data_IF_761442229477
#
_entry.id   IF_761442229477
#
_cell.length_a   1.000
_cell.length_b   1.000
_cell.length_c   1.000
_cell.angle_alpha   90.00
_cell.angle_beta   90.00
_cell.angle_gamma   90.00
#
_symmetry.space_group_name_H-M   'P 1'
#
loop_
_entity.id
_entity.type
_entity.pdbx_description
1 polymer ?
#
# COMPACT_ATOMS: atom_id res chain seq x y z
N UNK A 1 14.27 7.85 -54.31
CA UNK A 1 13.03 6.86 -54.25
C UNK A 1 12.76 6.27 -53.49
N UNK A 2 11.44 6.65 -52.37
CA UNK A 2 11.02 6.31 -50.87
C UNK A 2 10.91 4.19 -51.36
N UNK A 3 10.73 3.63 -50.05
CA UNK A 3 10.40 3.57 -48.31
C UNK A 3 10.45 2.67 -47.91
N UNK A 4 10.36 2.24 -46.70
CA UNK A 4 9.77 1.21 -46.54
C UNK A 4 10.29 0.93 -45.15
N UNK A 5 11.05 1.35 -43.84
CA UNK A 5 11.38 0.45 -42.84
C UNK A 5 10.03 0.31 -41.51
N UNK A 6 9.57 -0.99 -41.54
CA UNK A 6 8.44 -0.95 -40.73
C UNK A 6 8.86 -0.80 -39.24
N UNK A 7 8.34 0.19 -38.64
CA UNK A 7 8.40 0.31 -36.83
C UNK A 7 7.26 -0.20 -36.45
N UNK A 8 7.41 -1.39 -36.06
CA UNK A 8 6.54 -2.00 -34.73
C UNK A 8 6.47 -1.43 -33.75
N UNK A 9 5.14 -0.43 -33.82
CA UNK A 9 4.81 0.17 -32.93
C UNK A 9 3.94 -0.84 -31.83
N UNK A 10 3.87 -1.12 -30.79
CA UNK A 10 3.16 -1.70 -29.74
C UNK A 10 1.80 -1.08 -29.24
N UNK A 11 0.66 -0.68 -29.99
CA UNK A 11 -0.44 -0.08 -29.15
C UNK A 11 -1.50 -1.03 -28.73
N UNK A 12 -1.26 -0.70 -27.33
CA UNK A 12 -2.48 -2.08 -26.34
C UNK A 12 -3.90 -1.31 -27.11
N UNK A 13 -4.01 -2.52 -27.94
CA UNK A 13 -6.11 -2.33 -28.39
C UNK A 13 -6.69 -1.78 -27.26
N UNK A 14 -7.30 -0.71 -26.58
CA UNK A 14 -8.28 -0.40 -26.10
C UNK A 14 -9.76 -0.84 -27.57
N UNK A 15 -10.58 -2.02 -27.24
CA UNK A 15 -11.61 -2.06 -27.32
C UNK A 15 -12.60 -1.07 -27.67
N UNK A 16 -13.30 -0.85 -28.39
CA UNK A 16 -14.68 0.49 -28.89
C UNK A 16 -15.12 0.45 -27.30
N UNK A 17 -15.84 -0.74 -26.99
CA UNK A 17 -16.55 -0.91 -25.85
C UNK A 17 -15.62 -0.41 -24.64
N UNK A 18 -14.48 -0.24 -24.42
CA UNK A 18 -13.92 0.27 -23.30
C UNK A 18 -13.86 1.24 -23.21
N UNK A 19 -13.71 2.24 -24.51
CA UNK A 19 -13.69 3.77 -24.31
C UNK A 19 -14.99 4.42 -23.96
N UNK A 20 -15.78 3.73 -24.60
CA UNK A 20 -17.44 4.31 -23.92
C UNK A 20 -18.00 4.14 -22.93
N UNK A 21 -17.16 3.03 -22.33
CA UNK A 21 -17.40 3.16 -20.82
C UNK A 21 -16.82 4.09 -19.51
N UNK A 22 -15.13 4.57 -20.43
CA UNK A 22 -15.00 5.58 -19.81
C UNK A 22 -15.07 6.44 -20.01
N UNK A 23 -16.03 6.93 -21.36
CA UNK A 23 -16.51 8.55 -21.17
C UNK A 23 -17.97 8.43 -20.66
N UNK A 24 -18.27 7.41 -20.47
CA UNK A 24 -19.49 7.37 -19.76
C UNK A 24 -19.35 7.80 -18.31
N UNK A 25 -18.32 6.87 -17.39
CA UNK A 25 -17.88 7.31 -15.99
C UNK A 25 -17.59 8.84 -16.07
N UNK A 26 -16.50 9.25 -17.16
CA UNK A 26 -15.68 10.66 -17.19
C UNK A 26 -17.36 11.49 -17.12
N UNK A 27 -18.14 11.42 -17.72
CA UNK A 27 -19.23 12.17 -17.95
C UNK A 27 -19.74 12.17 -16.87
N UNK A 28 -20.34 11.46 -15.86
CA UNK A 28 -21.18 11.20 -14.81
C UNK A 28 -19.97 11.46 -13.75
N UNK A 29 -18.49 11.79 -13.84
CA UNK A 29 -17.92 12.24 -12.51
C UNK A 29 -18.61 13.78 -12.82
N UNK A 30 -17.97 14.15 -13.91
CA UNK A 30 -18.35 16.07 -14.53
C UNK A 30 -20.25 16.65 -13.60
N UNK A 31 -20.60 15.45 -13.25
CA UNK A 31 -21.95 15.90 -12.80
C UNK A 31 -21.80 16.39 -11.54
N UNK A 32 -20.28 15.53 -11.02
CA UNK A 32 -20.14 15.75 -9.39
C UNK A 32 -19.22 16.40 -9.23
N UNK A 33 -18.61 16.83 -10.42
CA UNK A 33 -17.56 17.64 -10.18
C UNK A 33 -17.45 18.88 -11.02
N UNK A 34 -18.40 19.77 -11.06
CA UNK A 34 -18.50 20.83 -12.32
C UNK A 34 -17.32 21.41 -12.59
N UNK A 35 -16.44 21.52 -11.94
CA UNK A 35 -14.72 22.07 -12.37
C UNK A 35 -13.78 20.68 -13.51
N UNK A 36 -14.72 20.14 -13.86
CA UNK A 36 -14.22 19.17 -15.12
C UNK A 36 -14.70 19.25 -16.16
N UNK A 37 -15.87 20.50 -16.62
CA UNK A 37 -16.24 20.69 -17.59
C UNK A 37 -15.61 21.11 -19.05
N UNK A 38 -14.11 21.40 -19.06
CA UNK A 38 -13.43 21.97 -19.84
C UNK A 38 -12.58 20.75 -21.01
N UNK A 39 -13.32 20.68 -22.33
CA UNK A 39 -12.35 19.92 -23.46
C UNK A 39 -11.44 18.54 -23.38
N UNK A 40 -11.56 17.53 -23.48
CA UNK A 40 -10.26 17.46 -24.26
C UNK A 40 -10.21 15.94 -25.01
N UNK A 41 -9.86 15.33 -25.60
CA UNK A 41 -9.91 14.11 -26.58
C UNK A 41 -9.53 12.77 -25.99
N UNK A 42 -8.79 12.77 -24.99
CA UNK A 42 -8.54 11.62 -24.06
C UNK A 42 -9.38 11.40 -22.64
N UNK A 43 -10.19 11.04 -22.03
CA UNK A 43 -11.21 10.89 -20.64
C UNK A 43 -9.93 10.09 -19.62
N UNK A 44 -9.36 9.36 -20.29
CA UNK A 44 -8.37 8.16 -18.92
C UNK A 44 -7.27 9.26 -18.44
N UNK A 45 -6.43 10.47 -19.59
CA UNK A 45 -5.53 11.01 -19.12
C UNK A 45 -5.76 12.14 -17.78
N UNK A 46 -7.35 12.49 -18.13
CA UNK A 46 -7.49 13.56 -17.22
C UNK A 46 -8.21 13.04 -15.98
N UNK A 47 -8.44 11.65 -16.08
CA UNK A 47 -8.87 11.14 -14.73
C UNK A 47 -7.57 10.49 -13.62
N UNK A 48 -6.66 10.31 -14.48
CA UNK A 48 -5.33 10.49 -14.02
C UNK A 48 -4.24 11.47 -13.52
N UNK A 49 -4.82 12.77 -13.45
CA UNK A 49 -4.26 13.93 -13.30
C UNK A 49 -4.15 14.55 -11.95
N UNK A 50 -3.20 15.11 -11.63
CA UNK A 50 -2.65 15.22 -10.11
C UNK A 50 -4.04 16.06 -9.65
N UNK A 51 -4.39 17.36 -10.57
CA UNK A 51 -5.56 18.61 -9.88
C UNK A 51 -6.60 17.86 -9.63
N UNK A 52 -6.89 16.60 -10.39
CA UNK A 52 -8.14 16.01 -9.87
C UNK A 52 -8.36 14.89 -8.89
N UNK A 53 -6.87 14.26 -8.86
CA UNK A 53 -6.94 13.94 -7.40
C UNK A 53 -6.76 14.55 -6.00
N UNK A 54 -6.03 15.43 -6.30
CA UNK A 54 -6.28 16.45 -4.70
C UNK A 54 -7.94 17.35 -4.98
N UNK A 55 -8.57 17.27 -6.03
CA UNK A 55 -9.73 17.64 -5.33
C UNK A 55 -10.78 16.45 -4.85
N UNK A 56 -10.70 15.19 -5.74
CA UNK A 56 -11.39 13.82 -5.33
C UNK A 56 -11.20 13.66 -3.78
N UNK A 57 -9.71 13.46 -3.33
CA UNK A 57 -9.05 13.07 -2.13
C UNK A 57 -9.73 13.74 -1.01
N UNK A 58 -9.60 15.22 -1.20
CA UNK A 58 -10.24 16.12 -0.23
C UNK A 58 -11.37 16.06 -0.19
N UNK A 59 -12.72 15.65 -1.00
CA UNK A 59 -14.05 15.40 -0.58
C UNK A 59 -14.10 13.90 -0.32
N UNK A 60 -13.45 12.86 -0.38
CA UNK A 60 -13.30 12.09 0.21
C UNK A 60 -13.19 11.78 2.09
N UNK A 61 -11.95 13.25 2.18
CA UNK A 61 -11.60 13.37 3.58
C UNK A 61 -12.60 14.31 4.24
N UNK A 62 -13.72 14.67 3.77
CA UNK A 62 -14.60 15.38 4.52
C UNK A 62 -15.68 14.86 5.50
N UNK A 63 -15.82 15.26 6.69
CA UNK A 63 -16.59 14.92 7.65
C UNK A 63 -17.52 13.75 7.73
N UNK A 64 -18.37 14.15 6.55
CA UNK A 64 -20.01 13.77 6.14
C UNK A 64 -19.92 12.66 4.89
N UNK A 65 -18.60 12.23 4.66
CA UNK A 65 -18.40 11.54 3.27
C UNK A 65 -17.98 10.32 3.61
N UNK A 66 -18.66 9.23 2.51
CA UNK A 66 -18.32 7.73 2.90
C UNK A 66 -20.31 7.49 2.91
N UNK A 67 -21.10 8.39 3.43
CA UNK A 67 -22.29 7.98 3.64
C UNK A 67 -22.80 6.85 2.30
N UNK A 68 -24.29 6.38 2.64
CA UNK A 68 -24.80 5.54 1.76
C UNK A 68 -25.07 6.44 0.60
N UNK A 69 -25.31 7.50 1.06
CA UNK A 69 -26.29 8.57 -0.35
C UNK A 69 -25.50 9.60 -1.04
N UNK A 70 -24.12 9.31 -0.74
CA UNK A 70 -22.53 9.69 -1.11
C UNK A 70 -22.21 9.27 -2.73
N UNK A 71 -23.24 10.61 -3.49
CA UNK A 71 -22.60 10.14 -4.71
C UNK A 71 -21.26 9.75 -5.50
N UNK A 72 -19.66 10.45 -4.94
CA UNK A 72 -18.55 9.83 -5.44
C UNK A 72 -18.77 8.30 -5.06
N UNK A 73 -19.02 8.05 -4.15
CA UNK A 73 -18.75 6.40 -3.32
C UNK A 73 -19.86 5.83 -4.26
N UNK A 74 -20.51 5.94 -4.43
CA UNK A 74 -21.49 5.85 -5.58
C UNK A 74 -20.94 5.69 -7.22
N UNK A 75 -20.67 6.51 -7.65
CA UNK A 75 -19.50 6.70 -8.77
C UNK A 75 -18.35 5.50 -8.83
N UNK A 76 -17.12 5.86 -7.33
CA UNK A 76 -16.51 4.46 -7.05
C UNK A 76 -16.99 3.13 -7.51
N UNK A 77 -18.50 2.78 -7.23
CA UNK A 77 -18.82 1.45 -6.77
C UNK A 77 -19.42 1.22 -8.52
N UNK A 78 -20.18 2.05 -9.06
CA UNK A 78 -19.97 1.55 -10.24
C UNK A 78 -19.00 1.38 -11.67
N UNK A 79 -18.13 2.41 -11.27
CA UNK A 79 -16.83 2.27 -12.26
C UNK A 79 -15.85 0.96 -11.73
N UNK A 80 -15.83 0.28 -10.24
CA UNK A 80 -15.41 -1.43 -10.45
C UNK A 80 -16.61 -2.01 -10.91
N UNK A 81 -18.00 -1.42 -10.87
CA UNK A 81 -18.94 -2.86 -11.68
C UNK A 81 -18.57 -2.32 -13.29
N UNK A 82 -17.98 -2.09 -13.73
CA UNK A 82 -17.74 -1.32 -15.38
C UNK A 82 -16.84 -2.97 -16.11
N UNK A 83 -16.01 -3.56 -14.92
CA UNK A 83 -14.96 -4.31 -15.81
C UNK A 83 -13.96 -3.29 -16.91
N UNK A 84 -13.69 -2.53 -16.40
CA UNK A 84 -12.87 -2.07 -17.79
C UNK A 84 -10.79 -1.56 -16.54
N UNK A 85 -9.93 -2.36 -16.85
CA UNK A 85 -8.71 -2.60 -15.70
C UNK A 85 -8.14 -0.99 -15.70
N UNK A 86 -8.59 -0.57 -16.65
CA UNK A 86 -7.88 1.41 -16.23
C UNK A 86 -9.01 2.19 -15.37
N UNK A 87 -10.17 1.91 -15.54
CA UNK A 87 -11.05 2.53 -14.48
C UNK A 87 -10.68 1.82 -13.24
N UNK A 88 -10.48 0.29 -12.96
CA UNK A 88 -10.18 -0.21 -11.80
C UNK A 88 -8.81 0.43 -11.28
N UNK A 89 -8.04 0.87 -11.99
CA UNK A 89 -6.63 1.70 -11.97
C UNK A 89 -7.44 3.18 -10.95
N UNK A 90 -7.89 3.49 -11.56
CA UNK A 90 -8.28 4.35 -11.36
C UNK A 90 -9.14 4.62 -10.33
N UNK A 91 -10.17 3.72 -9.57
CA UNK A 91 -10.86 3.71 -8.16
C UNK A 91 -9.18 3.04 -7.24
N UNK A 92 -8.42 2.46 -7.17
CA UNK A 92 -7.66 1.69 -6.55
C UNK A 92 -7.00 2.90 -6.37
N UNK A 93 -6.78 3.99 -6.82
CA UNK A 93 -6.17 5.03 -6.87
C UNK A 93 -6.62 6.51 -5.72
N UNK A 94 -7.60 5.99 -5.16
CA UNK A 94 -8.09 5.91 -3.97
C UNK A 94 -8.21 5.18 -2.92
N UNK A 95 -7.79 4.29 -3.16
CA UNK A 95 -8.48 3.27 -2.16
C UNK A 95 -7.67 3.69 -0.85
N UNK A 96 -6.39 4.08 -0.78
CA UNK A 96 -5.34 4.81 0.79
C UNK A 96 -6.31 5.79 1.12
N UNK A 97 -6.66 6.81 0.66
CA UNK A 97 -7.60 7.61 1.08
C UNK A 97 -9.24 6.95 2.18
N UNK A 98 -9.90 6.03 0.92
CA UNK A 98 -11.27 5.32 1.41
C UNK A 98 -10.93 4.33 2.29
N UNK A 99 -9.52 3.40 2.77
CA UNK A 99 -9.44 2.66 3.69
C UNK A 99 -8.92 3.97 4.74
N UNK A 100 -7.99 4.66 4.52
CA UNK A 100 -7.55 5.57 5.61
C UNK A 100 -9.00 6.64 6.57
N UNK A 101 -9.76 6.78 5.49
CA UNK A 101 -10.76 7.35 5.98
C UNK A 101 -11.73 6.15 6.96
N UNK A 102 -12.25 5.38 6.50
CA UNK A 102 -12.59 4.09 6.43
C UNK A 102 -12.24 3.99 8.06
N UNK A 103 -11.40 3.22 8.18
CA UNK A 103 -10.68 2.78 9.45
C UNK A 103 -10.73 3.89 10.40
N UNK A 104 -10.15 4.73 10.40
CA UNK A 104 -9.86 6.17 11.03
C UNK A 104 -11.69 6.82 12.04
N UNK A 105 -12.57 6.53 11.45
CA UNK A 105 -13.86 6.80 11.54
C UNK A 105 -14.73 5.62 12.66
N UNK A 106 -14.27 4.32 12.21
CA UNK A 106 -15.09 3.42 13.36
C UNK A 106 -15.42 3.86 14.47
N UNK A 107 -14.43 4.31 15.00
CA UNK A 107 -14.44 4.39 16.59
C UNK A 107 -15.57 5.26 16.72
N UNK A 108 -15.67 6.47 15.75
CA UNK A 108 -16.67 7.60 15.67
C UNK A 108 -17.87 7.39 15.52
N UNK A 109 -18.47 5.47 14.92
CA UNK A 109 -19.79 5.29 14.72
C UNK A 109 -20.52 5.59 14.05
N UNK A 110 -20.16 6.67 13.09
CA UNK A 110 -20.47 7.33 11.78
C UNK A 110 -20.98 6.71 11.01
N UNK A 111 -22.30 6.72 10.20
CA UNK A 111 -22.42 6.03 8.75
C UNK A 111 -21.48 6.22 7.14
N UNK A 112 -20.76 4.60 7.46
CA UNK A 112 -19.81 4.35 6.05
C UNK A 112 -20.53 3.97 5.50
N UNK A 113 -21.67 3.67 4.82
CA UNK A 113 -22.14 2.50 3.90
C UNK A 113 -21.35 2.50 2.57
N UNK A 114 -21.32 3.89 2.35
CA UNK A 114 -20.61 3.97 1.05
C UNK A 114 -19.42 3.32 0.97
N UNK A 115 -18.31 3.79 1.73
CA UNK A 115 -17.41 3.51 1.88
C UNK A 115 -17.15 1.93 1.84
N UNK A 116 -17.65 1.32 2.51
CA UNK A 116 -18.03 -0.15 3.10
C UNK A 116 -18.66 -0.85 1.28
N UNK A 117 -19.47 -0.10 0.46
CA UNK A 117 -19.90 -0.64 -0.80
C UNK A 117 -18.94 -0.47 -1.28
N UNK A 118 -17.79 0.26 -1.58
CA UNK A 118 -16.74 0.62 -2.51
C UNK A 118 -15.54 -0.30 -2.04
N UNK A 119 -15.10 -0.99 -0.95
CA UNK A 119 -14.71 -1.80 -0.18
C UNK A 119 -14.75 -3.32 -0.75
N UNK A 120 -16.30 -3.87 -0.41
CA UNK A 120 -16.92 -4.93 -1.09
C UNK A 120 -17.14 -5.00 -2.25
N UNK A 121 -16.98 -4.24 -2.56
CA UNK A 121 -17.20 -4.21 -3.97
C UNK A 121 -15.41 -5.11 -5.16
N UNK A 122 -14.36 -3.91 -4.29
CA UNK A 122 -13.25 -4.80 -5.09
C UNK A 122 -13.28 -5.88 -3.54
N UNK A 123 -13.52 -6.60 -2.64
CA UNK A 123 -13.39 -7.61 -2.35
C UNK A 123 -14.05 -8.89 -3.49
N UNK A 124 -15.52 -8.10 -3.79
CA UNK A 124 -15.87 -9.33 -4.59
C UNK A 124 -15.49 -9.07 -5.93
N UNK A 125 -14.85 -8.54 -6.41
CA UNK A 125 -13.90 -8.59 -7.72
C UNK A 125 -12.53 -9.12 -7.39
N UNK A 126 -12.10 -9.28 -6.45
CA UNK A 126 -10.75 -10.33 -5.92
C UNK A 126 -11.38 -11.59 -6.09
N UNK A 127 -12.58 -11.72 -5.04
CA UNK A 127 -13.02 -13.04 -5.31
C UNK A 127 -13.65 -13.76 -6.08
N UNK A 128 -14.16 -13.11 -7.15
CA UNK A 128 -14.78 -13.79 -8.35
C UNK A 128 -13.27 -13.97 -8.99
N UNK A 129 -12.24 -13.17 -9.19
CA UNK A 129 -10.91 -13.51 -10.07
C UNK A 129 -10.11 -14.90 -9.15
N UNK A 130 -10.38 -15.16 -8.25
CA UNK A 130 -9.67 -15.74 -7.65
C UNK A 130 -10.48 -17.73 -7.59
N UNK A 131 -11.61 -17.46 -8.22
CA UNK A 131 -12.77 -18.43 -8.06
C UNK A 131 -12.65 -19.56 -7.17
N UNK A 132 -12.66 -19.14 -6.03
CA UNK A 132 -12.44 -20.06 -4.53
C UNK A 132 -11.16 -20.14 -4.65
N UNK A 133 -9.88 -20.21 -4.68
CA UNK A 133 -9.12 -20.59 -4.91
C UNK A 133 -7.67 -19.59 -3.82
N UNK A 134 -6.70 -20.50 -3.12
CA UNK A 134 -5.90 -19.91 -2.31
C UNK A 134 -4.54 -19.60 -3.14
N UNK A 135 -4.23 -18.57 -2.81
CA UNK A 135 -3.09 -17.69 -3.64
C UNK A 135 -1.78 -18.57 -3.05
N UNK A 136 -1.01 -19.64 -3.70
CA UNK A 136 0.05 -19.99 -3.13
C UNK A 136 1.42 -19.69 -3.98
N UNK A 137 2.52 -19.94 -3.20
CA UNK A 137 3.62 -19.82 -3.72
C UNK A 137 4.79 -21.27 -3.61
N UNK A 138 5.66 -21.65 -4.34
CA UNK A 138 6.62 -22.79 -4.19
C UNK A 138 7.34 -21.92 -3.50
N UNK A 139 7.90 -22.56 -2.04
CA UNK A 139 8.98 -22.23 -1.36
C UNK A 139 10.46 -22.53 -2.42
N UNK A 140 11.29 -22.22 -2.79
CA UNK A 140 12.73 -22.60 -3.43
C UNK A 140 13.05 -23.36 -2.30
N UNK A 141 13.79 -24.64 -2.71
CA UNK A 141 14.57 -25.02 -2.37
C UNK A 141 15.83 -25.36 -3.25
N UNK A 142 16.92 -24.98 -3.01
CA UNK A 142 18.59 -25.28 -3.14
C UNK A 142 19.43 -26.62 -3.64
N UNK A 143 18.40 -27.00 -2.82
CA UNK A 143 18.50 -29.38 -3.10
C UNK A 143 18.28 -29.45 -4.72
N UNK A 144 16.97 -28.71 -5.14
CA UNK A 144 16.46 -28.87 -6.56
C UNK A 144 17.46 -27.92 -7.16
N UNK A 145 17.51 -28.39 -8.84
CA UNK A 145 18.07 -27.39 -9.76
C UNK A 145 17.33 -26.16 -10.33
N UNK A 146 17.23 -25.03 -10.41
CA UNK A 146 16.34 -23.94 -10.86
C UNK A 146 17.39 -22.91 -12.00
N UNK A 147 16.22 -21.92 -12.16
CA UNK A 147 17.07 -21.29 -13.61
C UNK A 147 18.85 -20.48 -12.89
N UNK A 148 18.65 -20.57 -11.82
CA UNK A 148 19.96 -19.51 -11.59
C UNK A 148 20.84 -20.31 -10.93
N UNK A 149 20.69 -22.10 -10.68
CA UNK A 149 21.55 -22.68 -10.09
C UNK A 149 21.39 -24.22 -10.72
N UNK A 150 22.68 -25.20 -10.62
CA UNK A 150 22.57 -26.43 -10.62
C UNK A 150 22.23 -27.09 -9.66
N UNK A 151 21.87 -28.14 -9.13
CA UNK A 151 22.43 -28.94 -7.75
C UNK A 151 23.18 -30.05 -7.93
N UNK A 152 24.45 -30.28 -7.77
CA UNK A 152 25.59 -31.22 -8.28
C UNK A 152 25.12 -32.39 -7.62
N UNK A 153 24.13 -32.28 -6.41
CA UNK A 153 24.28 -33.49 -5.61
C UNK A 153 22.44 -34.11 -5.58
N UNK A 154 22.15 -35.14 -6.33
CA UNK A 154 20.91 -35.73 -6.23
C UNK A 154 20.69 -36.61 -5.12
N UNK A 155 20.51 -35.57 -4.23
CA UNK A 155 19.54 -36.17 -2.94
C UNK A 155 18.45 -36.38 -3.46
N UNK A 156 18.21 -37.87 -3.40
CA UNK A 156 16.73 -38.79 -3.19
C UNK A 156 16.46 -38.30 -2.25
N UNK A 157 15.54 -37.10 -1.72
CA UNK A 157 14.57 -36.92 -1.06
C UNK A 157 13.53 -37.22 -1.42
N UNK A 158 12.56 -37.80 -1.01
CA UNK A 158 11.09 -38.47 -1.10
C UNK A 158 10.36 -37.68 -1.40
N UNK A 159 10.82 -35.95 -0.89
CA UNK A 159 10.05 -34.85 -1.02
C UNK A 159 9.91 -34.34 -2.50
N UNK A 160 8.81 -34.69 -3.42
CA UNK A 160 8.74 -34.41 -4.68
C UNK A 160 7.77 -33.60 -4.22
N UNK A 161 6.94 -33.20 -3.16
CA UNK A 161 6.45 -32.30 -2.99
C UNK A 161 6.62 -30.57 -3.42
N UNK A 162 6.79 -30.03 -4.21
CA UNK A 162 6.70 -28.47 -4.25
C UNK A 162 6.36 -28.28 -3.15
N UNK A 163 6.90 -27.32 -1.79
CA UNK A 163 6.66 -26.89 -0.57
C UNK A 163 5.88 -25.57 -1.28
N UNK A 164 4.61 -26.16 -1.15
CA UNK A 164 3.86 -25.32 -1.21
C UNK A 164 3.13 -24.52 0.13
N UNK A 165 3.65 -22.91 0.11
CA UNK A 165 3.10 -21.94 1.04
C UNK A 165 2.04 -21.32 0.71
N UNK A 166 0.73 -21.50 1.44
CA UNK A 166 -0.28 -21.01 1.72
C UNK A 166 -0.07 -19.05 1.90
N UNK A 167 0.05 -17.84 0.92
CA UNK A 167 0.27 -16.60 1.18
C UNK A 167 -0.93 -16.12 2.03
N UNK A 168 -2.24 -16.52 1.06
CA UNK A 168 -3.55 -16.08 1.62
C UNK A 168 -4.75 -16.60 0.98
N UNK A 169 -5.31 -17.38 2.09
CA UNK A 169 -6.36 -18.52 1.89
C UNK A 169 -7.09 -18.31 0.81
N UNK A 170 -8.41 -18.79 0.55
CA UNK A 170 -9.77 -18.83 -0.38
C UNK A 170 -10.18 -18.05 -0.10
N UNK A 171 -10.59 -17.47 -0.39
CA UNK A 171 -12.25 -16.27 -0.89
C UNK A 171 -13.33 -16.59 -0.27
N UNK A 172 -14.05 -16.62 0.95
CA UNK A 172 -15.63 -16.63 0.80
C UNK A 172 -16.17 -14.82 0.37
N UNK A 173 -17.27 -15.15 -0.37
CA UNK A 173 -18.45 -13.93 -0.77
C UNK A 173 -18.86 -13.38 0.57
N UNK A 174 -19.09 -12.34 0.72
CA UNK A 174 -19.25 -11.53 1.91
C UNK A 174 -20.19 -10.37 0.72
N UNK A 175 -21.69 -9.91 1.63
CA UNK A 175 -23.19 -9.36 1.23
C UNK A 175 -22.59 -7.86 2.23
N UNK A 176 -21.91 -8.01 3.47
CA UNK A 176 -21.75 -6.47 4.10
C UNK A 176 -20.83 -6.81 4.86
N UNK A 177 -19.88 -5.87 5.53
CA UNK A 177 -18.92 -5.61 6.27
C UNK A 177 -19.20 -5.50 7.59
N UNK A 178 -18.91 -6.53 8.38
CA UNK A 178 -18.95 -7.06 9.23
C UNK A 178 -17.39 -6.25 10.55
N UNK A 179 -17.84 -6.43 11.88
CA UNK A 179 -16.18 -5.97 12.83
C UNK A 179 -15.50 -7.15 12.63
N UNK A 180 -15.85 -8.47 12.54
CA UNK A 180 -15.13 -9.58 12.81
C UNK A 180 -14.75 -9.80 11.34
N UNK A 181 -15.04 -9.45 10.13
CA UNK A 181 -14.43 -10.26 8.69
C UNK A 181 -14.00 -8.58 7.98
N UNK A 182 -13.90 -7.00 8.52
CA UNK A 182 -13.38 -6.03 8.13
C UNK A 182 -11.98 -5.95 8.21
N UNK A 183 -11.54 -6.22 8.84
CA UNK A 183 -9.86 -6.05 8.86
C UNK A 183 -9.12 -7.07 7.49
N UNK A 184 -10.10 -8.46 6.98
CA UNK A 184 -9.89 -9.19 6.17
C UNK A 184 -10.20 -8.79 4.50
N UNK A 185 -11.36 -7.81 5.21
CA UNK A 185 -12.43 -7.07 2.93
C UNK A 185 -11.23 -5.63 3.03
N UNK A 186 -10.91 -5.39 4.28
CA UNK A 186 -9.80 -4.20 3.91
C UNK A 186 -8.54 -4.40 3.22
N UNK A 187 -7.62 -5.51 4.35
CA UNK A 187 -6.57 -6.33 3.84
C UNK A 187 -6.50 -6.87 2.60
N UNK A 188 -7.49 -7.80 2.17
CA UNK A 188 -7.87 -7.80 0.87
C UNK A 188 -7.46 -6.66 -0.32
N UNK A 189 -8.39 -5.37 0.00
CA UNK A 189 -8.11 -4.35 -1.39
C UNK A 189 -6.76 -4.10 -1.01
N UNK A 190 -6.09 -3.74 0.15
CA UNK A 190 -4.67 -3.42 -0.02
C UNK A 190 -4.11 -4.44 -0.87
N UNK A 191 -4.24 -5.49 -0.95
CA UNK A 191 -3.70 -6.58 -1.64
C UNK A 191 -3.66 -6.24 -2.83
N UNK A 192 -5.11 -6.25 -3.08
CA UNK A 192 -5.22 -5.58 -5.15
C UNK A 192 -4.43 -4.07 -5.01
N UNK A 193 -4.57 -3.24 -4.45
CA UNK A 193 -3.81 -1.90 -4.60
C UNK A 193 -2.30 -1.86 -4.48
N UNK A 194 -1.89 -3.46 -3.69
CA UNK A 194 -0.20 -3.74 -3.85
C UNK A 194 0.32 -4.57 -5.21
N UNK A 195 -0.77 -4.98 -5.56
CA UNK A 195 -0.40 -5.69 -6.91
C UNK A 195 -0.71 -4.65 -8.38
N UNK A 196 -1.32 -3.81 -8.31
CA UNK A 196 -0.93 -2.78 -9.05
C UNK A 196 -0.03 -1.58 -8.68
N UNK A 197 0.68 -1.45 -7.81
CA UNK A 197 1.09 -0.56 -7.07
C UNK A 197 2.48 0.56 -7.94
N UNK A 198 3.05 -0.16 -8.76
CA UNK A 198 3.55 0.12 -9.68
C UNK A 198 3.17 0.91 -10.89
N UNK A 199 2.07 0.67 -11.22
CA UNK A 199 1.10 1.67 -11.98
C UNK A 199 0.39 2.90 -11.46
N UNK A 200 0.65 2.84 -10.17
CA UNK A 200 -0.04 4.05 -9.03
C UNK A 200 1.24 5.29 -9.24
N UNK A 201 0.44 6.73 -9.27
CA UNK A 201 1.36 7.92 -8.81
C UNK A 201 1.77 7.87 -7.63
N UNK A 202 2.74 8.71 -6.86
CA UNK A 202 2.99 8.82 -5.41
C UNK A 202 2.42 9.52 -4.58
N UNK A 203 1.43 10.29 -4.99
CA UNK A 203 0.14 11.22 -4.24
C UNK A 203 -0.45 10.01 -3.20
N UNK A 204 -1.07 9.41 -3.83
CA UNK A 204 -1.77 7.83 -3.33
C UNK A 204 -1.18 7.41 -2.38
N UNK A 205 0.47 7.21 -2.36
CA UNK A 205 1.27 6.17 -1.52
C UNK A 205 1.49 7.25 -0.17
N UNK A 206 1.65 8.39 -0.09
CA UNK A 206 2.13 9.12 0.69
C UNK A 206 0.91 9.38 1.31
N UNK A 207 -0.49 9.79 1.04
CA UNK A 207 -1.57 9.52 1.87
C UNK A 207 -1.55 8.07 2.41
N UNK A 208 -1.36 7.14 1.79
CA UNK A 208 -1.48 5.38 2.58
C UNK A 208 -0.42 6.00 3.47
N UNK A 209 0.95 6.36 3.88
CA UNK A 209 1.81 6.67 4.83
C UNK A 209 1.18 6.93 5.77
N UNK A 210 0.82 8.45 5.17
CA UNK A 210 0.40 9.27 6.44
C UNK A 210 -0.85 8.34 7.10
N UNK A 211 -1.45 8.14 7.01
CA UNK A 211 -2.98 7.00 7.16
C UNK A 211 -2.49 5.90 8.19
N UNK A 212 -0.99 5.74 8.12
CA UNK A 212 -0.22 4.53 8.72
C UNK A 212 0.36 5.13 9.91
N UNK A 213 0.97 6.09 9.79
CA UNK A 213 0.87 6.80 11.20
C UNK A 213 -0.10 7.11 12.11
N UNK A 214 -1.41 7.60 11.63
CA UNK A 214 -2.30 7.27 12.55
C UNK A 214 -2.89 6.59 13.27
N UNK A 215 -2.62 5.55 12.45
CA UNK A 215 -3.41 3.83 12.68
C UNK A 215 -2.27 3.35 13.55
N UNK A 216 -1.40 3.94 13.34
CA UNK A 216 -0.23 3.28 14.73
C UNK A 216 -0.58 4.20 16.08
N UNK A 217 -1.15 5.17 16.08
CA UNK A 217 -1.21 5.73 16.82
C UNK A 217 -0.04 6.00 18.20
N UNK A 218 1.38 6.43 17.56
CA UNK A 218 2.12 6.45 18.37
C UNK A 218 3.22 7.61 17.20
N UNK A 219 3.96 8.31 17.61
CA UNK A 219 4.51 9.04 17.05
C UNK A 219 5.92 8.39 16.96
N UNK A 220 6.24 7.49 17.75
CA UNK A 220 7.15 6.47 17.46
C UNK A 220 8.91 7.07 17.52
N UNK A 221 8.43 8.07 18.53
CA UNK A 221 9.63 9.29 18.60
C UNK A 221 10.80 8.75 19.29
N UNK A 222 10.77 8.16 19.85
CA UNK A 222 11.86 7.11 20.89
C UNK A 222 12.62 6.22 20.09
N UNK A 223 12.28 6.04 18.94
CA UNK A 223 13.06 4.78 17.79
C UNK A 223 13.70 5.96 16.66
N UNK A 224 13.50 7.29 16.49
CA UNK A 224 14.45 7.83 15.80
C UNK A 224 15.72 7.62 16.66
N UNK A 225 16.47 7.17 17.31
CA UNK A 225 17.69 7.19 17.80
C UNK A 225 18.23 5.92 16.90
N UNK A 226 16.99 4.90 16.90
CA UNK A 226 17.36 4.05 16.67
C UNK A 226 17.63 3.90 14.96
N UNK A 227 17.63 5.10 13.90
CA UNK A 227 18.59 5.19 13.37
C UNK A 227 19.55 5.85 13.33
N UNK A 228 20.46 6.23 14.34
CA UNK A 228 21.25 6.74 14.77
C UNK A 228 22.52 5.74 15.16
N UNK A 229 21.92 4.90 16.07
CA UNK A 229 23.03 4.13 17.40
C UNK A 229 23.67 2.19 16.35
N UNK A 230 23.66 2.27 15.29
CA UNK A 230 25.03 1.93 14.42
C UNK A 230 26.49 2.77 14.01
N UNK A 231 26.52 3.51 14.52
CA UNK A 231 28.10 4.09 14.67
C UNK A 231 28.31 4.19 16.30
N UNK A 232 28.64 3.52 16.95
CA UNK A 232 29.97 3.23 18.07
C UNK A 232 29.38 4.11 19.34
N UNK A 233 28.46 4.13 19.42
CA UNK A 233 27.80 4.58 20.82
C UNK A 233 27.47 3.75 21.85
N UNK A 234 27.49 2.69 22.27
CA UNK A 234 27.54 1.55 23.20
C UNK A 234 28.13 2.00 24.38
N UNK A 235 29.01 2.89 24.46
CA UNK A 235 29.92 3.05 25.37
C UNK A 235 29.43 4.51 26.65
N UNK A 236 28.61 5.24 25.76
CA UNK A 236 28.38 6.30 26.78
C UNK A 236 26.98 6.32 27.70
N UNK A 237 26.28 5.19 27.74
CA UNK A 237 25.30 4.32 27.94
C UNK A 237 25.44 4.61 29.57
N UNK A 238 26.56 4.16 29.68
CA UNK A 238 27.18 3.59 31.17
C UNK A 238 27.22 4.77 32.36
N UNK A 239 27.65 6.23 31.75
CA UNK A 239 27.73 7.37 32.57
C UNK A 239 26.73 8.06 32.71
N UNK A 240 25.23 8.00 32.61
CA UNK A 240 24.38 8.63 32.79
C UNK A 240 23.50 7.66 33.81
N UNK A 241 23.89 6.88 34.49
CA UNK A 241 22.46 6.50 35.51
C UNK A 241 22.83 6.82 36.75
N UNK A 242 23.60 8.14 36.97
CA UNK A 242 23.98 8.68 38.53
C UNK A 242 23.51 10.08 38.68
N UNK A 243 22.44 10.20 38.27
CA UNK A 243 21.38 11.67 38.40
C UNK A 243 20.15 11.77 38.78
N UNK A 244 19.79 11.68 40.32
CA UNK A 244 18.36 11.72 40.59
C UNK A 244 17.89 12.95 40.73
N UNK A 245 17.10 12.95 39.51
CA UNK A 245 16.01 13.99 39.40
C UNK A 245 14.84 13.91 39.33
N UNK A 246 14.34 13.83 40.49
CA UNK A 246 12.63 12.87 40.81
C UNK A 246 11.80 14.55 39.82
N UNK A 247 11.93 14.29 38.70
CA UNK A 247 10.30 15.36 38.27
C UNK A 247 9.59 14.51 38.86
N UNK A 248 8.49 15.22 39.59
CA UNK A 248 7.26 15.21 40.62
C UNK A 248 6.31 15.28 38.79
N UNK A 249 5.95 13.77 38.48
CA UNK A 249 4.93 13.82 37.02
C UNK A 249 3.26 14.66 37.98
N UNK A 250 3.05 15.77 37.22
CA UNK A 250 1.98 16.30 37.47
C UNK A 250 0.69 15.62 36.94
N UNK A 251 -0.33 15.87 37.30
CA UNK A 251 -1.43 15.01 37.03
C UNK A 251 -2.08 15.23 35.91
N UNK A 252 -1.61 16.19 34.90
CA UNK A 252 -1.81 16.36 33.73
C UNK A 252 -1.71 15.31 32.72
N UNK A 253 -0.67 14.84 32.81
CA UNK A 253 -0.21 13.57 31.91
C UNK A 253 -0.74 12.47 32.24
N UNK A 254 -1.75 12.33 33.27
CA UNK A 254 -2.81 11.41 33.36
C UNK A 254 -4.17 11.49 32.55
N UNK A 255 -3.93 12.82 32.15
CA UNK A 255 -5.06 13.64 31.23
C UNK A 255 -4.79 13.56 29.60
N UNK A 256 -3.57 13.22 29.88
CA UNK A 256 -2.85 13.20 27.97
C UNK A 256 -2.73 11.93 27.45
N UNK A 257 -3.36 10.73 28.21
CA UNK A 257 -4.12 10.16 27.34
C UNK A 257 -5.42 10.06 26.74
N UNK A 258 -5.42 11.00 26.42
CA UNK A 258 -6.97 11.62 25.70
C UNK A 258 -6.62 9.98 24.25
N UNK A 259 -8.02 9.61 24.16
CA UNK A 259 -8.36 8.41 23.50
C UNK A 259 -7.45 8.69 22.08
N UNK A 260 -6.23 8.04 21.97
CA UNK A 260 -5.64 8.61 20.47
C UNK A 260 -6.23 8.45 19.60
N UNK A 261 -6.92 9.41 18.81
CA UNK A 261 -7.97 9.76 18.03
C UNK A 261 -7.25 9.42 16.75
N UNK A 262 -7.54 8.07 16.35
CA UNK A 262 -6.78 7.72 15.15
C UNK A 262 -6.07 5.81 15.48
N UNK A 263 -6.09 5.54 16.47
CA UNK A 263 -5.17 3.76 16.25
C UNK A 263 -6.10 2.92 16.26
N UNK A 264 -6.21 2.34 15.63
CA UNK A 264 -6.87 0.96 14.40
C UNK A 264 -6.21 0.17 15.11
N UNK A 265 -7.05 -1.08 15.25
CA UNK A 265 -6.91 -2.21 15.73
C UNK A 265 -6.43 -3.01 14.16
N UNK A 266 -4.75 -3.47 13.98
CA UNK A 266 -4.14 -3.79 13.15
C UNK A 266 -3.79 -5.18 13.34
N UNK A 267 -5.02 -6.27 12.60
CA UNK A 267 -4.42 -7.39 12.87
C UNK A 267 -3.60 -8.16 11.48
N UNK A 268 -3.09 -9.39 11.78
CA UNK A 268 -2.17 -10.03 10.65
C UNK A 268 -2.83 -9.51 9.37
N UNK A 269 -3.89 -9.65 9.06
CA UNK A 269 -4.61 -9.77 7.91
C UNK A 269 -4.64 -8.68 6.83
N UNK A 270 -4.56 -7.46 7.80
CA UNK A 270 -4.29 -5.88 7.43
C UNK A 270 -2.93 -5.73 7.79
N UNK A 271 -1.96 -6.11 8.33
CA UNK A 271 -1.18 -5.42 8.81
C UNK A 271 -0.04 -6.20 7.54
N UNK A 272 -0.24 -7.26 7.20
CA UNK A 272 0.60 -8.11 6.04
C UNK A 272 0.57 -7.03 4.96
N UNK A 273 -0.54 -6.77 4.06
CA UNK A 273 -0.47 -5.93 3.13
C UNK A 273 -0.05 -4.41 3.55
N UNK A 274 -0.07 -4.18 4.14
CA UNK A 274 0.06 -2.44 4.87
C UNK A 274 2.07 -2.61 4.79
N UNK A 275 2.71 -3.24 5.49
CA UNK A 275 4.14 -3.46 5.57
C UNK A 275 4.84 -3.85 4.21
N UNK A 276 3.68 -4.49 3.42
CA UNK A 276 4.26 -4.79 2.09
C UNK A 276 3.90 -3.41 0.83
N UNK A 277 3.12 -2.47 0.94
CA UNK A 277 3.37 -0.97 0.52
C UNK A 277 4.19 -0.33 1.03
N UNK A 278 3.82 0.08 2.42
CA UNK A 278 5.30 0.49 2.87
C UNK A 278 6.82 0.10 2.29
N UNK A 279 7.09 -0.83 2.26
CA UNK A 279 8.07 -1.22 1.88
C UNK A 279 8.64 -1.31 0.26
N UNK A 280 7.28 -1.48 -0.79
CA UNK A 280 7.65 -0.41 -1.68
C UNK A 280 7.78 1.23 -1.61
N UNK A 281 7.19 1.45 -1.01
CA UNK A 281 7.43 3.04 -0.49
C UNK A 281 8.75 3.41 -0.52
N UNK A 282 9.36 2.25 0.37
CA UNK A 282 10.75 2.55 0.58
C UNK A 282 11.60 2.23 -0.08
N UNK A 283 11.43 0.63 -0.73
CA UNK A 283 12.87 0.19 -1.42
C UNK A 283 12.14 -0.23 -2.73
N UNK A 284 10.99 0.60 -3.70
CA UNK A 284 10.45 0.41 -5.17
C UNK A 284 10.76 1.52 -5.93
N UNK A 285 10.80 1.44 -7.09
CA UNK A 285 11.39 2.49 -8.13
C UNK A 285 11.82 3.64 -7.72
N UNK A 286 10.96 4.68 -7.10
CA UNK A 286 10.34 5.82 -6.03
C UNK A 286 11.20 6.15 -4.87
N UNK A 287 12.04 5.46 -4.91
CA UNK A 287 12.95 5.38 -3.67
C UNK A 287 13.66 6.62 -3.56
N UNK A 288 13.78 7.54 -4.90
CA UNK A 288 14.64 8.65 -5.19
C UNK A 288 13.61 10.17 -4.42
N UNK A 289 12.44 9.48 -4.90
CA UNK A 289 11.68 10.64 -3.84
C UNK A 289 11.77 10.78 -2.46
N UNK A 290 12.40 11.82 -1.84
CA UNK A 290 12.25 12.42 -1.13
C UNK A 290 11.15 12.35 0.21
N UNK A 291 10.00 12.69 -0.46
CA UNK A 291 9.12 13.25 0.04
C UNK A 291 8.22 11.85 0.54
N UNK A 292 7.94 11.18 -0.47
CA UNK A 292 7.69 9.64 -0.01
C UNK A 292 8.43 8.79 0.51
N UNK A 293 10.03 8.45 0.39
CA UNK A 293 10.63 7.88 1.60
C UNK A 293 10.44 8.40 2.80
N UNK A 294 10.37 9.69 2.86
CA UNK A 294 10.49 10.41 4.21
C UNK A 294 9.34 9.73 5.00
N UNK A 295 7.96 9.53 4.04
CA UNK A 295 6.35 9.72 5.01
C UNK A 295 6.49 8.06 5.50
N UNK A 296 7.20 7.14 3.83
CA UNK A 296 6.98 5.89 4.64
C UNK A 296 8.31 5.54 5.07
N UNK A 297 9.45 6.01 6.00
CA UNK A 297 10.08 5.93 6.67
C UNK A 297 10.04 6.08 8.63
N UNK A 298 8.84 7.16 8.26
CA UNK A 298 7.93 7.75 9.19
C UNK A 298 6.91 6.98 9.95
N UNK A 299 6.06 6.18 8.59
CA UNK A 299 5.27 5.46 9.01
C UNK A 299 5.44 4.04 9.57
N UNK A 300 6.68 3.67 9.12
CA UNK A 300 7.04 2.13 9.27
C UNK A 300 7.77 2.58 11.13
N UNK A 301 8.64 3.84 11.28
CA UNK A 301 9.12 4.09 12.58
C UNK A 301 7.35 4.46 13.77
N UNK A 302 6.95 5.08 13.01
CA UNK A 302 5.36 4.55 13.65
C UNK A 302 4.66 2.79 14.11
N UNK A 303 4.58 2.12 13.05
CA UNK A 303 4.76 1.23 13.43
C UNK A 303 4.97 0.17 14.33
N UNK A 304 6.50 0.62 14.16
CA UNK A 304 7.77 -0.55 14.59
C UNK A 304 7.62 -0.09 16.54
N UNK A 305 7.40 1.00 16.73
CA UNK A 305 6.98 1.80 18.30
C UNK A 305 5.50 0.98 18.88
N UNK A 306 4.62 0.83 17.64
CA UNK A 306 3.47 0.27 18.25
C UNK A 306 3.53 -1.26 17.96
N UNK A 307 4.03 -2.04 17.22
CA UNK A 307 4.58 -3.26 17.67
C UNK A 307 5.07 -3.55 18.88
N UNK A 308 6.02 -2.87 19.18
CA UNK A 308 6.94 -2.82 20.33
C UNK A 308 5.85 -3.10 21.81
N UNK A 309 5.23 -1.73 22.17
CA UNK A 309 4.59 -1.28 22.84
C UNK A 309 3.25 -2.82 22.83
N UNK A 310 2.80 -2.80 21.98
CA UNK A 310 2.04 -4.52 21.79
C UNK A 310 2.43 -5.82 21.88
N UNK A 311 3.75 -5.91 22.38
CA UNK A 311 4.81 -6.73 21.88
C UNK A 311 4.21 -7.95 21.06
N UNK A 312 4.14 -7.23 19.84
CA UNK A 312 3.43 -8.37 18.92
C UNK A 312 4.56 -8.70 17.50
N UNK A 313 5.09 -9.89 17.76
CA UNK A 313 6.56 -10.53 17.68
C UNK A 313 5.95 -10.81 16.16
N UNK A 314 5.08 -11.23 15.53
CA UNK A 314 4.96 -11.08 14.23
C UNK A 314 4.91 -9.98 13.23
N UNK A 315 4.48 -8.55 14.27
CA UNK A 315 5.06 -7.28 13.25
C UNK A 315 6.44 -6.73 14.30
N UNK A 316 6.64 -7.03 15.12
CA UNK A 316 8.01 -6.72 15.49
C UNK A 316 9.35 -6.87 14.13
N UNK A 317 9.46 -7.40 14.17
CA UNK A 317 10.29 -8.63 12.58
C UNK A 317 10.13 -7.76 11.79
N UNK A 318 8.97 -7.81 10.89
CA UNK A 318 9.16 -7.25 9.60
C UNK A 318 9.41 -5.59 9.60
N UNK A 319 9.09 -4.90 10.63
CA UNK A 319 9.38 -3.37 11.17
C UNK A 319 10.42 -2.96 11.10
N UNK A 320 10.72 -4.03 12.13
CA UNK A 320 12.50 -3.85 12.54
C UNK A 320 13.30 -3.82 10.95
N UNK A 321 12.87 -5.01 10.34
CA UNK A 321 13.79 -5.66 9.35
C UNK A 321 13.29 -4.36 8.07
N UNK A 322 12.69 -3.59 7.49
CA UNK A 322 12.25 -2.92 6.66
C UNK A 322 13.04 -1.10 7.17
N UNK A 323 12.98 -1.07 8.71
CA UNK A 323 13.53 0.24 9.38
C UNK A 323 15.13 -0.07 8.97
N UNK A 324 15.62 -1.49 9.01
CA UNK A 324 17.37 -1.69 8.83
C UNK A 324 17.30 -1.58 7.31
N UNK A 325 17.06 -1.54 6.42
CA UNK A 325 17.04 -1.74 4.80
C UNK A 325 17.03 -0.29 4.54
N UNK A 326 15.94 0.30 4.57
CA UNK A 326 15.55 1.84 4.01
C UNK A 326 17.03 2.37 4.82
N UNK A 327 17.55 2.14 6.04
CA UNK A 327 19.07 2.95 6.20
C UNK A 327 20.30 2.40 4.88
N UNK A 328 20.35 1.01 4.59
CA UNK A 328 21.26 1.19 3.73
C UNK A 328 20.96 1.21 2.55
N UNK A 329 19.59 1.80 2.07
CA UNK A 329 19.31 2.51 0.48
C UNK A 329 19.65 3.92 1.23
N UNK A 330 19.72 4.42 2.25
CA UNK A 330 20.13 5.98 2.07
C UNK A 330 21.77 6.09 2.15
N UNK A 331 22.27 4.60 3.10
CA UNK A 331 23.54 4.80 2.89
C UNK A 331 24.36 4.35 1.21
N UNK A 332 23.77 3.95 0.87
CA UNK A 332 24.23 3.34 -0.39
C UNK A 332 23.83 4.01 -1.85
N UNK A 333 23.77 5.44 -1.49
CA UNK A 333 23.44 6.82 -2.50
C UNK A 333 24.77 6.47 -3.72
N UNK A 334 26.07 6.37 -3.30
CA UNK A 334 27.23 6.09 -3.55
C UNK A 334 27.59 4.20 -4.33
N UNK A 335 26.80 3.45 -4.24
CA UNK A 335 27.61 2.16 -4.43
C UNK A 335 26.65 1.30 -5.58
N UNK A 336 27.65 0.99 -6.32
CA UNK A 336 26.96 0.81 -7.88
C UNK A 336 26.38 -0.51 -7.21
N UNK A 337 24.95 -0.80 -7.81
CA UNK A 337 24.14 -2.05 -7.52
C UNK A 337 24.84 -3.27 -8.71
N UNK A 338 25.68 -4.00 -8.09
CA UNK A 338 26.21 -5.51 -8.88
C UNK A 338 25.48 -6.04 -9.89
N UNK A 339 23.93 -6.31 -8.93
CA UNK A 339 23.21 -6.40 -9.84
C UNK A 339 22.49 -5.51 -10.84
N UNK A 340 22.59 -4.64 -11.56
CA UNK A 340 22.14 -3.78 -12.58
C UNK A 340 23.14 -4.20 -13.19
N UNK A 341 22.79 -4.29 -14.56
CA UNK A 341 23.22 -4.78 -15.94
C UNK A 341 23.23 -3.78 -16.53
N UNK A 342 25.01 -3.05 -16.67
CA UNK A 342 24.46 -2.19 -17.79
C UNK A 342 23.80 -1.86 -19.07
N UNK A 343 23.10 -0.85 -18.88
CA UNK A 343 22.52 -0.78 -20.37
C UNK A 343 23.24 -0.16 -21.49
N UNK A 344 24.25 -0.74 -21.81
CA UNK A 344 24.56 -0.94 -23.19
C UNK A 344 23.92 -0.67 -24.40
N UNK A 345 23.66 0.06 -25.13
CA UNK A 345 23.24 -0.12 -26.74
C UNK A 345 23.49 -0.65 -27.89
N UNK A 346 24.62 -1.83 -27.33
CA UNK A 346 25.75 -2.03 -28.09
C UNK A 346 25.24 -3.49 -28.16
N UNK A 347 24.65 -4.25 -28.43
CA UNK A 347 24.92 -5.90 -29.24
C UNK A 347 26.59 -5.72 -29.40
N UNK A 348 26.98 -6.65 -28.75
CA UNK A 348 27.95 -7.78 -29.06
C UNK A 348 28.06 -9.10 -28.92
N UNK A 349 28.06 -9.12 -30.49
CA UNK A 349 27.48 -10.21 -30.85
C UNK A 349 29.00 -11.11 -31.43
#
# INVERSE_FOLDING_TARGET
MSNGEATTTTTTTTTTDSLEKIQSAFQSLSTIIPTLSSSTNNPLSLLLDHSIYSHISSLLRHPNSGSGDNNLCRWLYDTIQSGVPDLHLLVLRFLPVIAGVYLSRIPCRKPQAGFEAVLLALYAHETTARAGQAVTVSVPDLSQPSVYHESKVVVKNNSTDLNLAVLSPSLEPHGTVRSSRRARIVGVALELFYSKISQIPIEPKIDFCEFCKIWAGQDGNMYKDFEEEEEGAAEERRLKEGGSDEVLETEEEKSERKKIEGRVPLPWELLQPVLRILAHCLLGPNNKDKVLFEAANEACRCLFARAMHDVNAKAILPTRSLLRLSKSVLGNVNDVDPTELPITNVISL
#
